data_IF_499671934589
#
_entry.id   IF_499671934589
#
_cell.length_a   1.000
_cell.length_b   1.000
_cell.length_c   1.000
_cell.angle_alpha   90.00
_cell.angle_beta   90.00
_cell.angle_gamma   90.00
#
_symmetry.space_group_name_H-M   'P 1'
#
loop_
_entity.id
_entity.type
_entity.pdbx_description
1 polymer ?
#
# COMPACT_ATOMS: atom_id res chain seq x y z
N UNK A 1 -8.97 1.71 -31.59
CA UNK A 1 -9.09 0.36 -32.03
C UNK A 1 -9.21 -0.57 -30.75
N UNK A 2 -9.47 -1.66 -30.41
CA UNK A 2 -9.46 -2.67 -29.39
C UNK A 2 -8.21 -2.63 -28.82
N UNK A 3 -7.37 -2.78 -30.01
CA UNK A 3 -5.92 -3.04 -29.70
C UNK A 3 -5.21 -1.88 -28.36
N UNK A 4 -5.31 -0.43 -29.04
CA UNK A 4 -4.63 0.80 -28.44
C UNK A 4 -5.38 0.78 -26.96
N UNK A 5 -7.22 0.45 -26.82
CA UNK A 5 -8.00 0.36 -25.05
C UNK A 5 -6.87 -0.45 -24.42
N UNK A 6 -5.76 -2.32 -25.19
CA UNK A 6 -5.45 -3.15 -24.14
C UNK A 6 -4.27 -2.04 -23.67
N UNK A 7 -3.67 -1.60 -24.74
CA UNK A 7 -2.15 -0.89 -24.51
C UNK A 7 -2.39 0.09 -23.66
N UNK A 8 -3.45 0.92 -23.78
CA UNK A 8 -3.78 2.01 -22.49
C UNK A 8 -4.01 1.59 -21.28
N UNK A 9 -4.78 0.57 -21.03
CA UNK A 9 -5.05 -0.08 -19.67
C UNK A 9 -3.51 -0.98 -18.87
N UNK A 10 -2.88 -1.56 -19.86
CA UNK A 10 -1.44 -1.88 -19.84
C UNK A 10 -0.78 -0.76 -19.26
N UNK A 11 -0.89 0.40 -19.68
CA UNK A 11 0.42 1.18 -19.18
C UNK A 11 -0.08 1.96 -17.67
N UNK A 12 -1.53 2.11 -17.60
CA UNK A 12 -2.02 2.56 -16.38
C UNK A 12 -1.19 0.99 -15.03
N UNK A 13 -1.59 0.05 -15.72
CA UNK A 13 -1.80 -1.40 -14.61
C UNK A 13 -0.51 -1.26 -13.56
N UNK A 14 0.57 -0.49 -13.82
CA UNK A 14 1.58 0.18 -13.18
C UNK A 14 0.93 0.88 -11.45
N UNK A 15 0.66 1.93 -11.97
CA UNK A 15 -0.28 3.26 -11.28
C UNK A 15 -1.34 2.92 -10.73
N UNK A 16 -2.01 2.00 -10.75
CA UNK A 16 -3.14 1.27 -10.03
C UNK A 16 -3.11 1.12 -8.97
N UNK A 17 -4.07 0.79 -7.60
CA UNK A 17 -3.63 0.33 -6.35
C UNK A 17 -3.88 -1.63 -7.16
N UNK A 18 -3.42 -2.30 -5.90
CA UNK A 18 -3.10 -3.47 -6.23
C UNK A 18 -4.39 -4.51 -6.41
N UNK A 19 -5.33 -4.04 -5.69
CA UNK A 19 -6.67 -4.91 -5.85
C UNK A 19 -7.36 -4.73 -7.00
N UNK A 20 -7.36 -3.12 -7.96
CA UNK A 20 -7.98 -3.18 -8.94
C UNK A 20 -6.84 -3.81 -10.18
N UNK A 21 -5.67 -3.51 -10.01
CA UNK A 21 -4.31 -4.43 -11.21
C UNK A 21 -4.99 -5.62 -10.99
N UNK A 22 -4.86 -6.50 -9.93
CA UNK A 22 -4.91 -7.78 -9.78
C UNK A 22 -6.40 -7.98 -10.59
N UNK A 23 -7.39 -7.64 -10.35
CA UNK A 23 -9.31 -7.56 -11.47
C UNK A 23 -9.01 -7.34 -12.47
N UNK A 24 -8.21 -6.52 -13.15
CA UNK A 24 -8.40 -5.92 -14.23
C UNK A 24 -7.19 -7.28 -15.33
N UNK A 25 -5.75 -7.62 -14.59
CA UNK A 25 -4.97 -8.58 -15.41
C UNK A 25 -6.09 -9.58 -15.46
N UNK A 26 -6.74 -9.99 -14.35
CA UNK A 26 -7.59 -11.27 -14.53
C UNK A 26 -8.74 -11.20 -15.64
N UNK A 27 -9.20 -10.34 -15.47
CA UNK A 27 -10.31 -9.81 -16.81
C UNK A 27 -10.02 -10.06 -18.38
N UNK A 28 -8.78 -9.55 -18.14
CA UNK A 28 -8.03 -9.22 -19.27
C UNK A 28 -7.08 -10.66 -19.93
N UNK A 29 -6.82 -11.41 -18.84
CA UNK A 29 -6.62 -12.97 -19.15
C UNK A 29 -7.66 -13.84 -19.59
N UNK A 30 -8.87 -14.11 -18.87
CA UNK A 30 -9.94 -14.32 -19.08
C UNK A 30 -10.59 -14.83 -20.46
N UNK A 31 -10.94 -12.73 -20.62
CA UNK A 31 -11.05 -12.74 -21.99
C UNK A 31 -10.28 -13.20 -23.15
N UNK A 32 -8.95 -13.35 -22.72
CA UNK A 32 -8.21 -14.25 -24.14
C UNK A 32 -8.38 -15.60 -24.36
N UNK A 33 -8.45 -16.40 -23.32
CA UNK A 33 -8.66 -17.99 -23.07
C UNK A 33 -10.48 -18.50 -24.09
N UNK A 34 -11.34 -17.36 -24.57
CA UNK A 34 -11.95 -18.22 -24.65
C UNK A 34 -13.20 -17.31 -26.10
N UNK A 35 -12.92 -15.88 -25.32
CA UNK A 35 -13.68 -14.80 -27.01
C UNK A 35 -13.02 -13.47 -26.44
N UNK A 36 -12.22 -12.74 -27.57
CA UNK A 36 -11.85 -11.94 -27.18
C UNK A 36 -12.34 -11.14 -27.08
N UNK A 37 -12.19 -9.92 -25.74
CA UNK A 37 -12.45 -8.68 -24.77
C UNK A 37 -13.19 -8.12 -25.89
N UNK A 38 -14.87 -7.58 -25.60
CA UNK A 38 -15.56 -6.64 -26.10
C UNK A 38 -15.24 -5.11 -25.76
N UNK A 39 -14.99 -4.49 -26.57
CA UNK A 39 -14.82 -2.80 -26.38
C UNK A 39 -15.60 -2.15 -25.61
N UNK A 40 -16.68 -2.44 -24.95
CA UNK A 40 -17.58 -1.99 -23.99
C UNK A 40 -16.78 -2.62 -22.68
N UNK A 41 -16.43 -3.80 -22.58
CA UNK A 41 -15.98 -4.58 -21.13
C UNK A 41 -14.09 -3.70 -21.46
N UNK A 42 -13.89 -3.67 -22.77
CA UNK A 42 -12.45 -2.96 -22.72
C UNK A 42 -12.17 -1.27 -21.85
N UNK A 43 -13.64 -0.63 -22.18
CA UNK A 43 -13.84 0.55 -21.64
C UNK A 43 -14.01 0.60 -20.18
N UNK A 44 -14.65 -0.21 -19.69
CA UNK A 44 -15.39 -0.62 -18.65
C UNK A 44 -14.00 -0.45 -17.46
N UNK A 45 -12.74 -1.42 -18.36
CA UNK A 45 -11.52 -1.97 -17.74
C UNK A 45 -10.79 -0.79 -17.76
N UNK A 46 -10.54 0.27 -18.66
CA UNK A 46 -9.71 1.46 -18.61
C UNK A 46 -10.21 2.44 -17.62
N UNK A 47 -11.86 2.37 -17.53
CA UNK A 47 -12.37 3.65 -16.77
C UNK A 47 -11.85 3.06 -15.13
N UNK A 48 -11.42 1.78 -14.96
CA UNK A 48 -11.54 1.64 -14.06
C UNK A 48 -10.10 1.95 -13.50
N UNK A 49 -8.75 1.56 -14.66
CA UNK A 49 -7.74 2.02 -14.41
C UNK A 49 -7.41 3.30 -13.94
N UNK A 50 -8.07 4.35 -14.74
CA UNK A 50 -7.92 5.71 -14.60
C UNK A 50 -8.32 5.78 -13.17
N UNK A 51 -9.62 5.78 -12.46
CA UNK A 51 -9.93 5.95 -11.56
C UNK A 51 -8.69 5.27 -10.25
N UNK A 52 -8.12 4.11 -10.56
CA UNK A 52 -7.44 3.61 -9.63
C UNK A 52 -6.20 4.31 -9.78
N UNK A 53 -5.78 4.29 -11.19
CA UNK A 53 -4.36 6.03 -10.88
C UNK A 53 -4.38 7.19 -10.52
N UNK A 54 -5.83 7.77 -10.77
CA UNK A 54 -5.87 8.96 -9.84
C UNK A 54 -6.05 8.69 -7.97
N UNK A 55 -6.58 7.69 -7.30
CA UNK A 55 -6.73 7.20 -6.26
C UNK A 55 -5.19 7.00 -5.87
N UNK A 56 -4.22 6.10 -6.96
CA UNK A 56 -2.87 6.44 -6.12
C UNK A 56 -2.35 7.86 -5.97
N UNK A 57 -2.52 8.53 -7.00
CA UNK A 57 -1.94 10.28 -7.04
C UNK A 57 -2.51 10.49 -6.20
N UNK A 58 -3.63 10.79 -5.69
CA UNK A 58 -4.29 11.57 -4.46
C UNK A 58 -3.42 10.83 -3.14
N UNK A 59 -3.56 9.51 -2.82
CA UNK A 59 -2.49 8.78 -1.72
C UNK A 59 -1.11 9.60 -1.60
N UNK A 60 -0.28 9.81 -2.96
CA UNK A 60 0.63 10.26 -2.74
C UNK A 60 0.75 11.65 -2.72
N UNK A 61 -0.09 12.43 -3.25
CA UNK A 61 -0.29 14.01 -2.87
C UNK A 61 -0.10 14.32 -1.41
N UNK A 62 -1.26 13.15 -0.32
CA UNK A 62 -1.92 13.61 0.71
C UNK A 62 -1.02 12.24 1.99
N UNK A 63 0.37 12.09 1.47
CA UNK A 63 1.38 11.21 2.22
C UNK A 63 1.74 12.02 3.49
N UNK A 64 1.13 11.38 4.74
CA UNK A 64 1.72 12.13 6.05
C UNK A 64 3.30 12.36 5.85
N UNK A 65 4.01 13.36 6.23
CA UNK A 65 5.57 12.93 6.98
C UNK A 65 5.47 11.97 7.94
N UNK A 66 6.66 11.36 8.01
CA UNK A 66 7.09 10.22 8.49
C UNK A 66 8.51 11.06 9.75
N UNK A 67 8.08 11.26 10.69
CA UNK A 67 9.20 11.80 11.92
C UNK A 67 9.49 9.91 13.01
N UNK A 68 10.71 10.03 13.31
CA UNK A 68 10.65 9.39 14.38
C UNK A 68 11.57 9.81 15.58
N UNK A 69 10.93 8.87 16.61
CA UNK A 69 10.99 9.59 18.35
C UNK A 69 12.62 9.48 18.29
N UNK A 70 13.86 9.99 18.47
CA UNK A 70 15.09 9.61 18.84
C UNK A 70 15.73 8.29 19.97
N UNK A 71 14.60 8.50 21.06
CA UNK A 71 14.91 7.61 22.31
C UNK A 71 14.64 6.60 21.99
N UNK A 72 13.42 6.01 20.53
CA UNK A 72 13.70 4.76 20.64
C UNK A 72 14.93 3.55 20.40
N UNK A 73 14.73 2.69 20.81
CA UNK A 73 15.83 2.17 19.86
C UNK A 73 15.88 1.69 19.08
N UNK A 74 14.21 1.14 18.41
CA UNK A 74 14.19 0.81 17.11
C UNK A 74 14.59 2.13 16.05
N UNK A 75 14.52 3.34 16.25
CA UNK A 75 15.08 4.61 15.35
C UNK A 75 16.26 4.14 15.42
N UNK A 76 16.96 4.01 15.94
CA UNK A 76 18.29 3.66 15.61
C UNK A 76 18.36 2.27 14.73
N UNK A 77 17.70 1.54 14.48
CA UNK A 77 17.46 0.68 13.13
C UNK A 77 16.56 0.94 12.10
N UNK A 78 16.54 1.99 12.30
CA UNK A 78 15.02 2.08 10.93
C UNK A 78 15.66 2.06 9.51
N UNK A 79 16.60 2.71 9.54
CA UNK A 79 17.52 2.03 7.81
C UNK A 79 18.01 0.82 7.43
N UNK A 80 18.41 0.05 8.13
CA UNK A 80 18.20 -1.53 8.01
C UNK A 80 17.11 -2.17 8.19
N UNK A 81 15.74 -1.53 9.16
CA UNK A 81 14.67 -2.44 9.08
C UNK A 81 14.15 -2.26 7.41
N UNK A 82 13.79 -1.07 7.24
CA UNK A 82 13.44 -0.13 6.04
C UNK A 82 14.20 -0.65 4.37
N UNK A 83 15.29 -0.94 4.95
CA UNK A 83 15.74 -2.18 3.65
C UNK A 83 15.80 -3.42 3.24
N UNK A 84 15.65 -3.78 4.55
CA UNK A 84 14.94 -5.18 4.19
C UNK A 84 13.67 -5.72 4.46
N UNK A 85 12.61 -4.51 4.16
CA UNK A 85 11.32 -4.55 4.07
C UNK A 85 11.31 -4.16 2.78
N UNK A 86 12.31 -3.60 2.23
CA UNK A 86 12.38 -3.35 0.51
C UNK A 86 12.70 -4.54 -0.09
N UNK A 87 13.82 -5.43 0.59
CA UNK A 87 14.52 -6.13 -0.18
C UNK A 87 14.06 -7.89 -0.19
N UNK A 88 12.69 -7.44 1.07
CA UNK A 88 12.65 -9.36 1.67
C UNK A 88 11.13 -9.41 1.50
N UNK A 89 10.26 -10.38 0.87
CA UNK A 89 9.15 -10.35 1.45
C UNK A 89 8.40 -10.20 2.55
N UNK A 90 9.13 -11.23 3.08
CA UNK A 90 8.91 -11.94 4.70
C UNK A 90 10.17 -11.21 5.47
N UNK A 91 10.37 -10.45 6.47
CA UNK A 91 11.17 -9.66 7.74
C UNK A 91 10.53 -10.57 9.01
N UNK A 92 11.30 -10.78 10.13
CA UNK A 92 10.85 -10.46 11.29
C UNK A 92 11.84 -9.94 12.19
N UNK A 93 11.28 -9.04 12.83
CA UNK A 93 11.61 -7.94 13.51
C UNK A 93 11.68 -7.97 15.24
N UNK A 94 12.91 -8.67 15.66
CA UNK A 94 12.33 -9.24 17.29
C UNK A 94 13.54 -8.01 18.16
N UNK A 95 12.67 -7.75 19.55
CA UNK A 95 13.30 -6.68 20.50
C UNK A 95 12.58 -6.73 21.29
N UNK A 96 12.94 -6.28 22.67
CA UNK A 96 12.17 -6.37 24.10
C UNK A 96 11.17 -5.20 24.28
N UNK A 97 10.07 -5.86 24.82
CA UNK A 97 9.02 -4.69 25.14
C UNK A 97 9.33 -3.42 25.49
N UNK A 98 8.41 -2.24 24.78
CA UNK A 98 9.08 -0.93 24.96
C UNK A 98 10.02 -0.55 24.08
N UNK A 99 10.44 -1.44 22.95
CA UNK A 99 11.67 -0.67 21.83
C UNK A 99 10.87 -0.08 21.15
N UNK A 100 9.59 -0.06 20.81
CA UNK A 100 8.54 0.91 20.23
C UNK A 100 8.34 0.23 18.64
N UNK A 101 8.40 -1.45 18.46
CA UNK A 101 8.17 -2.05 17.50
C UNK A 101 6.66 -2.07 16.81
N UNK A 102 5.79 -1.59 17.60
CA UNK A 102 4.27 -1.45 17.42
C UNK A 102 3.65 -0.42 16.88
N UNK A 103 4.77 0.80 17.42
CA UNK A 103 4.32 2.09 16.74
C UNK A 103 4.99 2.37 15.50
N UNK A 104 6.11 1.91 15.99
CA UNK A 104 7.39 2.64 14.43
C UNK A 104 7.62 1.41 13.21
N UNK A 105 6.81 0.34 13.71
CA UNK A 105 6.87 -0.39 12.25
C UNK A 105 5.95 -0.04 10.95
N UNK A 106 4.66 0.56 11.49
CA UNK A 106 3.96 0.66 10.41
C UNK A 106 4.31 2.42 9.41
N UNK A 107 5.15 2.89 10.57
CA UNK A 107 6.01 4.00 9.69
C UNK A 107 7.14 3.59 8.90
N UNK A 108 7.79 3.07 9.23
CA UNK A 108 8.88 2.27 8.42
C UNK A 108 8.47 1.48 6.97
N UNK A 109 7.25 0.71 7.44
CA UNK A 109 6.59 0.30 6.39
C UNK A 109 5.97 1.44 5.33
N UNK A 110 5.46 2.59 5.91
CA UNK A 110 4.89 3.45 5.11
C UNK A 110 6.17 4.33 4.28
N UNK A 111 7.28 4.65 4.83
CA UNK A 111 8.27 5.13 4.50
C UNK A 111 9.68 4.06 3.16
N UNK A 112 9.11 2.65 3.62
CA UNK A 112 9.65 2.06 2.17
C UNK A 112 8.21 2.05 1.13
N UNK A 113 7.12 2.65 1.03
CA UNK A 113 6.92 2.92 -0.14
C UNK A 113 5.32 1.82 0.22
N UNK A 114 5.26 0.82 1.63
CA UNK A 114 3.79 0.66 1.50
C UNK A 114 2.57 1.09 1.99
N UNK A 115 1.27 0.90 1.69
CA UNK A 115 0.12 1.11 1.90
C UNK A 115 -0.43 2.38 1.07
N UNK A 116 0.57 2.57 -0.25
CA UNK A 116 0.26 3.43 -0.97
C UNK A 116 -0.19 2.84 -2.14
N UNK A 117 -0.09 1.71 -2.54
CA UNK A 117 -1.13 1.18 -3.47
C UNK A 117 -1.90 0.03 -2.76
N UNK A 118 -2.16 0.15 -1.56
CA UNK A 118 -2.77 -0.98 -0.77
C UNK A 118 -3.02 -0.33 0.64
N UNK A 119 -3.12 -1.30 1.24
CA UNK A 119 -3.17 -0.22 2.94
C UNK A 119 -2.21 -1.35 3.84
N UNK A 120 -1.57 -0.93 5.12
CA UNK A 120 -0.95 -1.70 5.75
C UNK A 120 -1.71 -2.11 7.03
N UNK A 121 -1.77 -3.27 7.18
CA UNK A 121 -2.29 -3.80 8.34
C UNK A 121 -1.70 -4.33 9.10
N UNK A 122 -2.08 -3.27 10.69
CA UNK A 122 -1.03 -3.71 12.28
C UNK A 122 -1.57 -4.47 12.61
N UNK A 123 -1.79 -5.78 12.90
CA UNK A 123 -2.58 -6.95 14.01
C UNK A 123 -2.18 -6.77 15.42
N UNK A 124 -3.20 -6.93 16.22
CA UNK A 124 -2.80 -7.03 17.94
C UNK A 124 -3.73 -8.13 18.14
N UNK A 125 -3.37 -8.71 19.42
CA UNK A 125 -4.50 -9.82 20.12
C UNK A 125 -5.68 -9.56 20.71
N UNK A 126 -5.32 -8.46 21.17
CA UNK A 126 -6.54 -7.22 22.06
C UNK A 126 -7.03 -5.97 21.65
N UNK A 127 -8.42 -5.80 21.56
CA UNK A 127 -9.22 -4.83 20.55
C UNK A 127 -8.36 -3.10 21.43
N UNK A 128 -8.47 -3.25 22.52
CA UNK A 128 -7.88 -2.21 23.24
C UNK A 128 -6.71 -1.88 22.93
N UNK A 129 -5.57 -2.92 22.66
CA UNK A 129 -4.40 -2.09 22.87
C UNK A 129 -3.82 -2.07 20.69
N UNK A 130 -5.36 -2.83 19.92
CA UNK A 130 -5.06 -1.98 18.69
C UNK A 130 -5.59 -0.60 18.24
N UNK A 131 -6.60 -0.44 19.25
CA UNK A 131 -7.32 0.42 19.04
C UNK A 131 -6.10 1.96 19.53
N UNK A 132 -5.19 1.76 21.31
CA UNK A 132 -4.40 2.46 21.15
C UNK A 132 -3.27 2.65 20.28
N UNK A 133 -2.69 1.68 19.78
CA UNK A 133 -2.15 1.92 18.72
C UNK A 133 -2.14 2.08 17.69
N UNK A 134 -3.64 2.50 17.25
CA UNK A 134 -4.06 3.30 15.94
C UNK A 134 -3.97 4.57 16.46
N UNK A 135 -4.58 4.94 17.33
CA UNK A 135 -4.61 6.70 18.34
C UNK A 135 -2.64 7.42 18.16
N UNK A 136 -2.21 6.49 18.92
CA UNK A 136 -0.99 6.95 18.68
C UNK A 136 0.07 6.96 17.72
N UNK A 137 -0.15 6.12 16.64
CA UNK A 137 0.06 6.42 15.63
C UNK A 137 0.04 7.58 14.64
N UNK A 138 -1.74 7.71 14.80
CA UNK A 138 -2.47 9.05 14.14
C UNK A 138 -1.78 10.31 14.93
N UNK A 139 -1.33 10.31 16.21
CA UNK A 139 -0.72 11.61 17.12
C UNK A 139 0.63 11.96 16.37
N UNK A 140 1.17 10.57 16.29
CA UNK A 140 2.77 11.01 16.15
C UNK A 140 2.70 10.90 14.41
N UNK A 141 1.82 10.82 13.67
CA UNK A 141 1.83 11.67 11.96
C UNK A 141 1.14 12.65 11.97
N UNK A 142 0.67 13.77 13.01
CA UNK A 142 -0.11 14.74 13.32
C UNK A 142 -1.20 14.45 12.10
N UNK A 143 -1.87 13.06 11.89
CA UNK A 143 -3.34 13.37 11.43
C UNK A 143 -4.65 12.56 12.36
N UNK A 144 -5.73 13.53 11.70
CA UNK A 144 -7.16 12.59 12.33
C UNK A 144 -7.14 11.55 13.05
N UNK A 145 -7.33 10.88 13.94
CA UNK A 145 -7.81 9.56 14.36
C UNK A 145 -9.02 9.47 13.82
N UNK A 146 -9.40 8.36 12.67
CA UNK A 146 -10.88 8.01 12.18
C UNK A 146 -11.33 8.12 10.66
#
# INVERSE_FOLDING_TARGET
GSSDLIADIDTLLPRCMIRDRIVIERQLKAGRRGRKPDRRMLQRLKDRAETSALLLEHRRAHRPEVSYPDELPLTARKDEILEAIRAHPVVIVAGETGSGKTTQLPKICLEAGRGLQARIACTQPRRVAALSVSRRIAEELDVTWG
#
